data_IF_978904321815
#
_entry.id   IF_978904321815
#
_cell.length_a   1.000
_cell.length_b   1.000
_cell.length_c   1.000
_cell.angle_alpha   90.00
_cell.angle_beta   90.00
_cell.angle_gamma   90.00
#
_symmetry.space_group_name_H-M   'P 1'
#
loop_
_entity.id
_entity.type
_entity.pdbx_description
1 polymer ?
#
# COMPACT_ATOMS: atom_id res chain seq x y z
N UNK A 1 -65.75 50.05 -2.25
CA UNK A 1 -64.89 49.40 -2.61
C UNK A 1 -63.83 48.37 -1.95
N UNK A 2 -64.80 47.10 -2.78
CA UNK A 2 -63.47 45.53 -2.24
C UNK A 2 -62.65 45.53 -1.58
N UNK A 3 -62.87 44.80 -0.28
CA UNK A 3 -62.14 43.76 0.77
C UNK A 3 -61.26 42.35 -0.84
N UNK A 4 -59.84 42.59 -0.07
CA UNK A 4 -59.26 40.99 -0.30
C UNK A 4 -58.21 40.62 1.04
N UNK A 5 -58.45 40.36 1.72
CA UNK A 5 -57.63 39.97 2.93
C UNK A 5 -56.60 38.45 2.42
N UNK A 6 -55.38 37.94 1.97
CA UNK A 6 -55.45 36.81 1.39
C UNK A 6 -55.38 36.27 3.04
N UNK A 7 -56.41 34.76 3.34
CA UNK A 7 -56.51 33.78 4.12
C UNK A 7 -55.17 33.06 4.54
N UNK A 8 -54.53 33.23 5.22
CA UNK A 8 -53.37 32.23 6.11
C UNK A 8 -54.34 30.75 5.85
N UNK A 9 -54.21 30.02 4.98
CA UNK A 9 -54.71 28.49 5.05
C UNK A 9 -53.71 27.71 6.16
N UNK A 10 -54.12 27.57 7.57
CA UNK A 10 -53.06 26.56 8.12
C UNK A 10 -53.38 25.00 7.11
N UNK A 11 -52.58 24.80 7.53
CA UNK A 11 -52.46 23.18 6.82
C UNK A 11 -52.72 22.21 7.33
N UNK A 12 -53.50 21.42 6.68
CA UNK A 12 -54.87 20.31 7.79
C UNK A 12 -53.45 19.14 8.06
N UNK A 13 -53.94 18.96 9.33
CA UNK A 13 -53.15 17.44 9.82
C UNK A 13 -52.64 16.46 9.02
N UNK A 14 -53.60 15.99 7.61
CA UNK A 14 -53.17 15.12 7.08
C UNK A 14 -51.94 15.84 5.91
N UNK A 15 -51.69 17.15 5.81
CA UNK A 15 -50.73 17.60 4.92
C UNK A 15 -49.60 17.52 6.01
N UNK A 16 -49.52 18.06 6.88
CA UNK A 16 -48.02 18.17 7.64
C UNK A 16 -47.62 16.56 8.12
N UNK A 17 -48.75 15.28 7.73
CA UNK A 17 -48.13 14.25 7.81
C UNK A 17 -47.69 13.43 6.35
N UNK A 18 -47.90 14.09 5.50
CA UNK A 18 -47.76 13.72 4.08
C UNK A 18 -46.09 14.77 3.92
N UNK A 19 -45.90 16.04 4.27
CA UNK A 19 -45.19 16.65 4.11
C UNK A 19 -44.09 15.87 5.27
N UNK A 20 -43.97 15.19 6.12
CA UNK A 20 -43.32 14.44 7.19
C UNK A 20 -42.95 13.19 6.58
N UNK A 21 -43.41 12.58 5.98
CA UNK A 21 -43.22 11.39 5.38
C UNK A 21 -42.66 11.50 3.87
N UNK A 22 -42.81 13.13 3.27
CA UNK A 22 -41.78 13.27 1.83
C UNK A 22 -40.51 13.65 2.52
N UNK A 23 -40.46 14.59 3.78
CA UNK A 23 -38.93 14.28 4.39
C UNK A 23 -38.32 13.87 4.81
N UNK A 24 -38.69 12.68 5.42
CA UNK A 24 -38.41 11.60 5.77
C UNK A 24 -37.71 10.31 4.68
N UNK A 25 -38.67 10.29 3.11
CA UNK A 25 -38.00 9.88 2.49
C UNK A 25 -36.54 10.54 1.66
N UNK A 26 -36.96 11.65 1.80
CA UNK A 26 -35.87 12.82 1.23
C UNK A 26 -34.34 12.41 1.69
N UNK A 27 -34.51 12.20 3.40
CA UNK A 27 -33.47 12.37 4.39
C UNK A 27 -32.88 10.64 3.62
N UNK A 28 -33.76 9.77 3.88
CA UNK A 28 -33.10 8.34 3.49
C UNK A 28 -32.18 8.21 2.50
N UNK A 29 -32.86 8.76 1.07
CA UNK A 29 -32.26 9.52 0.10
C UNK A 29 -31.18 9.96 -0.09
N UNK A 30 -31.10 10.89 0.29
CA UNK A 30 -30.11 11.46 1.42
C UNK A 30 -28.85 10.36 1.99
N UNK A 31 -28.85 9.75 2.90
CA UNK A 31 -28.51 9.23 3.68
C UNK A 31 -27.96 7.96 2.42
N UNK A 32 -28.76 7.32 1.97
CA UNK A 32 -28.19 6.41 1.19
C UNK A 32 -27.23 6.77 0.09
N UNK A 33 -27.35 7.88 -0.33
CA UNK A 33 -26.08 8.92 -1.42
C UNK A 33 -24.91 8.84 -1.01
N UNK A 34 -24.77 9.44 0.80
CA UNK A 34 -23.50 9.22 1.15
C UNK A 34 -23.08 8.50 1.92
N UNK A 35 -24.32 6.88 1.39
CA UNK A 35 -23.01 5.83 2.55
C UNK A 35 -22.42 4.89 0.36
N UNK A 36 -23.32 5.47 -0.28
CA UNK A 36 -23.09 4.91 -1.88
C UNK A 36 -21.74 5.88 -2.25
N UNK A 37 -21.37 7.36 -1.93
CA UNK A 37 -20.02 7.86 -1.55
C UNK A 37 -19.32 7.52 -0.93
N UNK A 38 -19.23 6.59 -0.04
CA UNK A 38 -18.28 6.15 0.98
C UNK A 38 -18.39 4.40 0.80
N UNK A 39 -18.68 4.18 -0.82
CA UNK A 39 -17.76 3.01 -1.27
C UNK A 39 -16.14 3.31 -1.03
N UNK A 40 -15.99 2.00 -0.30
CA UNK A 40 -14.17 2.05 -0.33
C UNK A 40 -13.62 2.12 -1.40
N UNK A 41 -12.73 3.19 -0.89
CA UNK A 41 -11.34 3.55 -2.44
C UNK A 41 -10.80 2.13 -2.92
N UNK A 42 -10.93 1.96 -4.00
CA UNK A 42 -9.57 0.86 -4.50
C UNK A 42 -8.77 0.99 -3.75
N UNK A 43 -8.19 -0.15 -3.43
CA UNK A 43 -6.57 0.17 -2.53
C UNK A 43 -5.80 0.68 -3.42
N UNK A 44 -5.63 1.51 -3.32
CA UNK A 44 -4.34 2.38 -3.81
C UNK A 44 -3.33 1.63 -3.39
N UNK A 45 -2.66 0.68 -4.56
CA UNK A 45 -1.51 0.21 -3.99
C UNK A 45 -0.81 0.16 -2.96
N UNK A 46 -1.20 0.19 -1.67
CA UNK A 46 -0.07 0.14 -1.31
C UNK A 46 0.56 -0.85 -0.98
N UNK A 47 2.13 -0.73 -1.26
CA UNK A 47 3.13 -1.73 -1.48
C UNK A 47 3.22 -2.30 -0.32
N UNK A 48 2.96 -3.50 -0.15
CA UNK A 48 2.37 -4.34 1.16
C UNK A 48 3.60 -4.24 1.66
N UNK A 49 4.14 -5.07 3.01
CA UNK A 49 5.66 -5.44 3.89
C UNK A 49 6.12 -6.27 3.14
N UNK A 50 5.51 -7.86 2.60
CA UNK A 50 5.55 -8.50 1.79
C UNK A 50 6.45 -8.17 0.25
N UNK A 51 5.62 -6.83 -0.27
CA UNK A 51 7.01 -6.73 -1.51
C UNK A 51 7.96 -6.08 -1.32
N UNK A 52 7.72 -5.15 -0.47
CA UNK A 52 9.36 -4.70 0.04
C UNK A 52 10.21 -5.86 0.78
N UNK A 53 9.89 -6.78 1.54
CA UNK A 53 10.80 -7.46 2.32
C UNK A 53 11.39 -8.82 1.03
N UNK A 54 10.08 -8.65 -0.75
CA UNK A 54 11.07 -9.11 -1.67
C UNK A 54 12.15 -8.47 -2.40
N UNK A 55 11.44 -7.22 -2.99
CA UNK A 55 12.36 -6.40 -3.28
C UNK A 55 13.84 -6.81 -2.81
N UNK A 56 13.70 -5.86 -1.41
CA UNK A 56 15.41 -6.32 -0.66
C UNK A 56 15.94 -7.53 -0.67
N UNK A 57 15.24 -9.03 -1.02
CA UNK A 57 15.57 -10.06 -0.91
C UNK A 57 16.16 -10.04 -2.29
N UNK A 58 15.66 -9.59 -3.68
CA UNK A 58 15.98 -9.52 -4.84
C UNK A 58 17.60 -8.69 -5.05
N UNK A 59 17.72 -7.78 -4.08
CA UNK A 59 18.68 -6.64 -4.34
C UNK A 59 19.97 -7.37 -3.09
N UNK A 60 19.45 -8.19 -2.46
CA UNK A 60 20.78 -8.69 -1.56
C UNK A 60 21.04 -9.73 -2.19
N UNK A 61 20.40 -11.06 -3.12
CA UNK A 61 20.64 -12.08 -3.43
C UNK A 61 21.70 -11.49 -5.34
N UNK A 62 21.31 -10.58 -5.42
CA UNK A 62 22.31 -9.66 -6.72
C UNK A 62 23.24 -9.05 -6.94
N UNK A 63 23.28 -8.27 -5.02
CA UNK A 63 24.98 -7.87 -4.52
C UNK A 63 25.33 -9.48 -4.55
N UNK A 64 24.69 -10.46 -3.78
CA UNK A 64 25.87 -11.97 -3.47
C UNK A 64 26.44 -12.42 -4.95
N UNK A 65 25.46 -12.03 -5.77
CA UNK A 65 25.40 -12.96 -7.01
C UNK A 65 26.80 -11.97 -7.43
N UNK A 66 26.61 -11.10 -7.32
CA UNK A 66 27.61 -9.80 -7.88
C UNK A 66 29.09 -10.16 -7.12
N UNK A 67 29.47 -10.24 -5.96
CA UNK A 67 30.32 -10.63 -4.84
C UNK A 67 30.88 -11.80 -5.44
N UNK A 68 29.94 -12.94 -5.85
CA UNK A 68 30.60 -14.23 -5.76
C UNK A 68 31.32 -14.16 -7.16
N UNK A 69 30.68 -13.58 -8.19
CA UNK A 69 31.69 -13.16 -9.17
C UNK A 69 32.95 -12.54 -9.42
N UNK A 70 32.99 -11.66 -8.43
CA UNK A 70 34.08 -10.90 -8.04
C UNK A 70 35.11 -12.23 -7.31
N UNK A 71 34.49 -12.96 -6.19
CA UNK A 71 35.34 -13.20 -5.43
C UNK A 71 36.38 -14.83 -6.31
N UNK A 72 35.09 -14.97 -7.54
CA UNK A 72 35.56 -16.08 -8.51
C UNK A 72 37.12 -15.67 -9.77
N UNK A 73 36.94 -14.09 -9.52
CA UNK A 73 37.93 -13.85 -10.20
C UNK A 73 38.91 -13.45 -9.57
N UNK A 74 38.85 -13.31 -8.26
CA UNK A 74 39.91 -12.78 -7.29
C UNK A 74 41.04 -14.66 -7.35
N UNK A 75 40.42 -15.55 -6.94
CA UNK A 75 40.76 -16.64 -7.01
C UNK A 75 41.33 -17.35 -8.68
N UNK A 76 40.98 -16.89 -9.55
CA UNK A 76 41.50 -16.85 -11.28
C UNK A 76 43.05 -15.97 -11.21
N UNK A 77 42.81 -15.41 -10.04
CA UNK A 77 44.12 -14.22 -10.50
C UNK A 77 45.11 -14.69 -9.06
N UNK A 78 44.62 -15.46 -8.59
CA UNK A 78 45.61 -16.08 -7.29
C UNK A 78 47.17 -16.51 -7.28
N UNK A 79 47.42 -17.02 -8.79
CA UNK A 79 48.87 -17.01 -9.14
C UNK A 79 49.39 -15.73 -9.25
N UNK A 80 49.16 -14.92 -10.18
CA UNK A 80 49.42 -13.64 -10.92
C UNK A 80 49.63 -12.76 -9.74
N UNK A 81 48.69 -12.16 -8.79
CA UNK A 81 48.66 -11.12 -8.05
C UNK A 81 48.45 -11.87 -6.52
N UNK A 82 49.22 -11.65 -5.78
CA UNK A 82 49.41 -11.89 -4.24
C UNK A 82 48.25 -11.06 -3.67
N UNK A 83 47.76 -9.95 -3.80
CA UNK A 83 46.96 -9.22 -3.27
C UNK A 83 45.88 -9.54 -3.50
N UNK A 84 44.92 -10.49 -4.59
CA UNK A 84 43.85 -11.28 -4.99
C UNK A 84 43.61 -12.33 -3.77
N UNK A 85 44.71 -12.92 -3.03
CA UNK A 85 44.25 -13.72 -1.78
C UNK A 85 43.92 -13.08 -0.57
N UNK A 86 43.97 -11.89 -0.56
CA UNK A 86 44.11 -10.99 0.47
C UNK A 86 42.83 -10.14 0.86
N UNK A 87 42.55 -9.91 -0.46
CA UNK A 87 41.25 -9.35 -1.04
C UNK A 87 39.85 -10.63 -1.23
N UNK A 88 40.31 -11.63 -1.62
CA UNK A 88 39.30 -12.74 -1.64
C UNK A 88 39.24 -13.17 -0.10
N UNK A 89 40.30 -12.99 0.90
CA UNK A 89 40.17 -13.53 2.45
C UNK A 89 38.94 -12.58 3.21
N UNK A 90 39.09 -10.54 2.44
CA UNK A 90 38.10 -10.43 3.84
C UNK A 90 37.10 -10.23 2.91
N UNK A 91 36.83 -10.16 1.70
CA UNK A 91 35.16 -10.36 0.58
C UNK A 91 34.40 -11.86 0.70
N UNK A 92 34.64 -12.87 1.10
CA UNK A 92 34.37 -14.07 2.02
C UNK A 92 33.15 -14.19 2.35
N UNK A 93 33.42 -13.37 3.74
CA UNK A 93 32.72 -13.35 4.97
C UNK A 93 31.54 -12.49 4.63
N UNK A 94 31.90 -11.05 4.10
CA UNK A 94 30.98 -10.61 3.59
C UNK A 94 29.81 -10.68 2.85
N UNK A 95 29.93 -11.95 1.82
CA UNK A 95 28.95 -12.52 0.73
C UNK A 95 28.41 -13.58 1.88
N UNK A 96 29.50 -14.52 2.87
CA UNK A 96 28.64 -15.25 3.39
C UNK A 96 27.65 -14.64 4.58
N UNK A 97 27.77 -12.90 5.03
CA UNK A 97 26.99 -12.66 5.54
C UNK A 97 25.80 -12.22 5.20
N UNK A 98 25.68 -11.76 3.70
CA UNK A 98 24.73 -11.33 2.83
C UNK A 98 23.69 -12.63 1.97
N UNK A 99 24.08 -13.77 2.23
CA UNK A 99 23.60 -14.95 2.03
C UNK A 99 22.80 -15.45 3.39
N UNK A 100 23.27 -15.28 4.34
CA UNK A 100 22.43 -15.58 5.61
C UNK A 100 21.65 -14.10 5.61
N UNK A 101 21.30 -13.47 5.20
CA UNK A 101 20.94 -12.23 5.76
C UNK A 101 19.48 -12.18 4.28
N UNK A 102 19.68 -12.71 2.98
CA UNK A 102 19.05 -12.82 2.00
C UNK A 102 18.01 -14.31 2.67
N UNK A 103 18.44 -15.08 3.52
CA UNK A 103 17.70 -16.44 4.12
C UNK A 103 16.89 -16.20 5.15
N UNK A 104 17.63 -14.85 5.91
CA UNK A 104 16.81 -14.48 6.74
C UNK A 104 15.33 -13.64 6.73
N UNK A 105 15.11 -13.14 5.47
CA UNK A 105 14.33 -12.66 4.52
C UNK A 105 13.50 -13.18 4.56
N UNK A 106 13.67 -14.40 3.72
CA UNK A 106 13.09 -15.42 2.81
C UNK A 106 12.17 -15.70 4.14
N UNK A 107 12.66 -15.96 5.04
CA UNK A 107 12.03 -17.00 6.42
C UNK A 107 10.79 -16.29 6.94
N UNK A 108 11.07 -14.58 6.51
CA UNK A 108 9.69 -13.89 7.04
C UNK A 108 8.45 -13.72 5.94
N UNK A 109 8.51 -14.44 4.75
CA UNK A 109 7.32 -14.29 3.89
C UNK A 109 7.34 -15.87 3.73
#
# INVERSE_FOLDING_TARGET
MTSTTPASQEPTLAQKQAQLAENLAKADRALARRFAKTAPLPPSKAVTLEDHILEATDDILRVSAGLQSVLTLLDLQAGDIPESIGLHALLLPLKQQLDQSANRLQSLV
#
